data_IF_989991551718
#
_entry.id   IF_989991551718
#
_cell.length_a   1.000
_cell.length_b   1.000
_cell.length_c   1.000
_cell.angle_alpha   90.00
_cell.angle_beta   90.00
_cell.angle_gamma   90.00
#
_symmetry.space_group_name_H-M   'P 1'
#
loop_
_entity.id
_entity.type
_entity.pdbx_description
1 polymer ?
#
# COMPACT_ATOMS: atom_id res chain seq x y z
N UNK A 1 50.45 14.02 -1.75
CA UNK A 1 51.70 14.16 -3.07
C UNK A 1 52.27 13.06 -3.39
N UNK A 2 51.26 12.86 -4.24
CA UNK A 2 51.89 11.94 -5.74
C UNK A 2 50.78 12.10 -7.14
N UNK A 3 51.38 12.10 -8.50
CA UNK A 3 50.69 12.29 -9.25
C UNK A 3 50.75 11.14 -10.13
N UNK A 4 50.00 11.38 -11.39
CA UNK A 4 50.75 10.60 -12.89
C UNK A 4 49.93 9.00 -12.48
N UNK A 5 49.61 8.19 -13.94
CA UNK A 5 48.87 8.70 -15.25
C UNK A 5 48.46 7.61 -15.54
N UNK A 6 47.01 7.86 -16.51
CA UNK A 6 46.84 7.30 -18.05
C UNK A 6 46.64 5.67 -18.49
N UNK A 7 45.86 6.45 -19.23
CA UNK A 7 45.60 4.90 -19.94
C UNK A 7 44.31 4.66 -20.53
N UNK A 8 44.22 5.52 -21.89
CA UNK A 8 43.34 5.41 -22.73
C UNK A 8 43.27 4.58 -23.88
N UNK A 9 42.25 3.56 -24.12
CA UNK A 9 42.36 2.65 -25.00
C UNK A 9 41.27 2.89 -26.13
N UNK A 10 42.04 3.26 -27.42
CA UNK A 10 40.77 3.47 -28.45
C UNK A 10 42.12 2.44 -29.58
N UNK A 11 40.74 1.55 -30.43
CA UNK A 11 41.56 0.99 -31.59
C UNK A 11 40.49 -0.32 -31.33
N UNK A 12 39.67 -0.37 -32.34
CA UNK A 12 39.66 0.10 -33.90
C UNK A 12 38.68 -0.33 -34.82
N UNK A 13 38.22 0.73 -35.98
CA UNK A 13 37.48 0.65 -36.92
C UNK A 13 37.48 -0.97 -37.90
N UNK A 14 35.89 -1.19 -38.36
CA UNK A 14 35.90 -2.10 -39.60
C UNK A 14 34.72 -1.54 -40.44
N UNK A 15 34.92 -0.81 -41.90
CA UNK A 15 34.21 -0.09 -41.98
C UNK A 15 33.48 -0.67 -42.93
N UNK A 16 32.04 -0.41 -43.98
CA UNK A 16 31.59 -0.77 -44.79
C UNK A 16 29.54 -0.94 -44.51
N UNK A 17 28.80 -0.48 -45.40
CA UNK A 17 28.98 0.45 -46.63
C UNK A 17 27.37 0.78 -46.86
N UNK A 18 27.68 2.53 -46.95
CA UNK A 18 26.03 3.09 -47.33
C UNK A 18 26.18 3.01 -48.77
N UNK A 19 24.83 2.82 -48.99
CA UNK A 19 23.92 2.82 -49.85
C UNK A 19 22.96 4.07 -49.51
N UNK A 20 22.44 4.84 -50.09
CA UNK A 20 21.33 6.35 -49.97
C UNK A 20 20.61 5.90 -50.96
N UNK A 21 19.06 5.46 -50.29
CA UNK A 21 18.08 5.80 -51.10
C UNK A 21 16.93 6.36 -50.21
N UNK A 22 16.95 7.49 -49.99
CA UNK A 22 15.75 8.52 -50.55
C UNK A 22 14.98 8.62 -49.61
N UNK A 23 14.38 9.99 -49.50
CA UNK A 23 13.54 11.03 -48.41
C UNK A 23 11.54 10.41 -49.43
N UNK A 24 11.17 10.27 -48.45
CA UNK A 24 9.74 10.32 -48.78
C UNK A 24 8.68 10.67 -47.97
N UNK A 25 8.45 11.80 -47.94
CA UNK A 25 7.13 12.54 -47.58
C UNK A 25 6.25 11.99 -46.50
N UNK A 26 6.56 13.11 -45.52
CA UNK A 26 5.35 13.50 -44.44
C UNK A 26 4.33 13.83 -45.28
N UNK A 27 2.86 13.00 -44.86
CA UNK A 27 1.44 13.60 -45.56
C UNK A 27 0.86 12.57 -46.17
N UNK A 28 -0.30 12.75 -45.95
CA UNK A 28 -1.59 11.76 -46.58
C UNK A 28 -1.60 10.43 -45.98
N UNK A 29 -2.35 10.24 -44.67
CA UNK A 29 -3.76 9.00 -44.83
C UNK A 29 -4.52 9.25 -43.62
N UNK A 30 -5.02 9.90 -43.27
CA UNK A 30 -6.63 10.69 -43.11
C UNK A 30 -7.08 10.86 -44.14
N UNK A 31 -8.47 9.81 -43.62
CA UNK A 31 -9.56 9.45 -44.51
C UNK A 31 -9.58 8.52 -45.65
N UNK A 32 -9.83 7.03 -44.57
CA UNK A 32 -10.57 6.33 -45.79
C UNK A 32 -11.19 5.12 -44.27
N UNK A 33 -12.61 5.78 -44.67
CA UNK A 33 -13.79 5.85 -43.47
C UNK A 33 -14.41 4.74 -43.83
N UNK A 34 -14.52 3.27 -42.78
CA UNK A 34 -15.55 2.37 -42.67
C UNK A 34 -15.37 1.45 -43.34
N UNK A 35 -15.08 0.28 -42.83
CA UNK A 35 -16.56 -1.08 -42.90
C UNK A 35 -15.54 -2.27 -41.81
N UNK A 36 -16.82 -2.34 -40.84
CA UNK A 36 -17.00 -3.67 -40.36
C UNK A 36 -15.90 -4.49 -39.53
N UNK A 37 -15.63 -3.86 -38.41
CA UNK A 37 -15.68 -5.48 -37.31
C UNK A 37 -16.26 -5.33 -35.67
N UNK A 38 -17.38 -4.62 -36.06
CA UNK A 38 -18.12 -5.29 -34.36
C UNK A 38 -17.81 -6.50 -33.41
N UNK A 39 -16.72 -6.02 -32.65
CA UNK A 39 -16.30 -7.15 -31.70
C UNK A 39 -15.68 -6.05 -30.86
N UNK A 40 -16.47 -5.39 -29.64
CA UNK A 40 -16.07 -5.22 -28.58
C UNK A 40 -16.07 -6.57 -27.85
N UNK A 41 -14.39 -6.62 -28.01
CA UNK A 41 -13.59 -7.38 -26.65
C UNK A 41 -14.28 -6.65 -25.53
N UNK A 42 -14.23 -7.16 -24.40
CA UNK A 42 -14.05 -6.04 -23.34
C UNK A 42 -12.97 -5.91 -22.71
N UNK A 43 -12.74 -4.40 -22.78
CA UNK A 43 -11.33 -3.94 -22.44
C UNK A 43 -11.36 -4.27 -20.74
N UNK A 44 -10.38 -4.96 -20.58
CA UNK A 44 -9.76 -5.12 -19.20
C UNK A 44 -8.72 -4.20 -18.57
N UNK A 45 -9.70 -3.07 -18.91
CA UNK A 45 -9.17 -1.64 -17.94
C UNK A 45 -9.12 -2.12 -16.55
N UNK A 46 -8.36 -2.19 -15.65
CA UNK A 46 -8.61 -2.25 -14.19
C UNK A 46 -9.18 -0.96 -13.51
N UNK A 47 -10.15 -1.65 -13.32
CA UNK A 47 -11.31 -0.52 -12.48
C UNK A 47 -10.57 0.38 -11.71
N UNK A 48 -10.81 1.54 -11.05
CA UNK A 48 -10.25 2.24 -10.24
C UNK A 48 -9.77 1.17 -8.70
N UNK A 49 -7.99 1.05 -8.68
CA UNK A 49 -7.92 0.56 -7.45
C UNK A 49 -8.48 0.24 -5.99
N UNK A 50 -8.82 1.63 -6.05
CA UNK A 50 -9.88 2.20 -4.79
C UNK A 50 -10.77 1.46 -4.28
N UNK A 51 -11.39 1.01 -5.63
CA UNK A 51 -12.92 0.24 -4.88
C UNK A 51 -12.40 -0.82 -4.61
N UNK A 52 -11.75 -1.31 -5.20
CA UNK A 52 -11.05 -3.14 -4.60
C UNK A 52 -10.60 -2.84 -3.51
N UNK A 53 -9.88 -2.43 -3.06
CA UNK A 53 -9.20 -2.16 -2.17
C UNK A 53 -10.33 -1.68 -0.93
N UNK A 54 -11.37 -0.50 -0.67
CA UNK A 54 -12.29 -0.38 -0.40
C UNK A 54 -12.72 -1.48 0.37
N UNK A 55 -13.45 -2.42 -0.61
CA UNK A 55 -14.25 -3.82 -0.59
C UNK A 55 -13.24 -4.82 0.49
N UNK A 56 -11.94 -4.64 0.58
CA UNK A 56 -11.27 -5.73 1.42
C UNK A 56 -11.15 -5.30 2.84
N UNK A 57 -11.90 -6.14 3.33
CA UNK A 57 -12.55 -6.48 5.07
C UNK A 57 -11.10 -7.21 6.04
N UNK A 58 -10.67 -5.82 6.15
CA UNK A 58 -9.17 -6.17 7.29
C UNK A 58 -9.50 -6.20 8.98
N UNK A 59 -10.68 -6.04 9.29
CA UNK A 59 -11.17 -6.18 10.51
C UNK A 59 -12.67 -7.23 10.72
N UNK A 60 -12.34 -8.15 11.02
CA UNK A 60 -13.56 -9.26 11.10
C UNK A 60 -14.83 -8.30 11.98
N UNK A 61 -14.39 -8.57 13.20
CA UNK A 61 -15.31 -8.42 15.04
C UNK A 61 -14.15 -7.19 15.44
N UNK A 62 -14.89 -6.21 15.98
CA UNK A 62 -14.88 -5.85 17.26
C UNK A 62 -15.53 -6.34 18.38
N UNK A 63 -14.99 -6.70 19.51
CA UNK A 63 -16.04 -7.51 20.42
C UNK A 63 -15.93 -6.13 21.86
N UNK A 64 -16.40 -5.80 22.59
CA UNK A 64 -16.05 -4.87 23.55
C UNK A 64 -16.25 -5.33 25.02
N UNK A 65 -15.28 -5.29 25.88
CA UNK A 65 -15.15 -6.35 27.00
C UNK A 65 -15.49 -5.29 28.72
N UNK A 66 -15.77 -4.92 29.58
CA UNK A 66 -15.98 -3.80 30.48
C UNK A 66 -14.80 -4.42 31.47
N UNK A 67 -13.30 -3.77 31.25
CA UNK A 67 -12.41 -4.01 32.22
C UNK A 67 -11.90 -3.30 33.18
N UNK A 68 -11.13 -3.57 34.06
CA UNK A 68 -10.34 -2.67 35.09
C UNK A 68 -10.55 -0.96 35.11
N UNK A 69 -10.48 -0.87 34.14
CA UNK A 69 -10.12 0.94 33.72
C UNK A 69 -11.27 1.38 32.83
N UNK A 70 -11.60 0.45 31.94
CA UNK A 70 -12.87 1.23 31.23
C UNK A 70 -12.93 0.00 30.11
N UNK A 71 -13.40 0.54 29.15
CA UNK A 71 -13.60 -0.60 27.96
C UNK A 71 -12.43 -0.88 27.06
N UNK A 72 -12.19 -2.54 27.14
CA UNK A 72 -11.80 -3.47 25.97
C UNK A 72 -11.99 -3.62 24.82
N UNK A 73 -12.04 -2.83 23.99
CA UNK A 73 -12.08 -3.33 22.36
C UNK A 73 -11.26 -4.72 21.61
N UNK A 74 -11.75 -5.86 21.61
CA UNK A 74 -11.19 -7.06 21.42
C UNK A 74 -11.15 -6.90 19.26
N UNK A 75 -10.29 -6.00 18.74
CA UNK A 75 -10.16 -6.54 17.29
C UNK A 75 -9.91 -7.57 16.81
N UNK A 76 -10.72 -8.35 16.16
CA UNK A 76 -10.37 -9.67 15.43
C UNK A 76 -9.89 -9.23 14.11
N UNK A 77 -8.63 -9.61 13.69
CA UNK A 77 -8.29 -8.78 12.25
C UNK A 77 -8.67 -10.11 11.46
N UNK A 78 -8.67 -9.69 10.24
CA UNK A 78 -8.74 -10.55 8.92
C UNK A 78 -7.69 -11.23 8.40
N UNK A 79 -6.91 -12.42 7.69
CA UNK A 79 -6.06 -12.71 7.12
C UNK A 79 -5.47 -11.61 6.60
N UNK A 80 -6.16 -10.84 5.62
CA UNK A 80 -5.84 -9.50 5.06
C UNK A 80 -5.20 -8.53 6.42
N UNK A 81 -5.88 -8.65 7.37
CA UNK A 81 -5.65 -7.49 8.49
C UNK A 81 -4.37 -7.47 9.26
N UNK A 82 -3.81 -9.00 8.83
CA UNK A 82 -3.01 -9.36 9.34
C UNK A 82 -1.56 -9.08 8.39
N UNK A 83 -1.74 -8.62 7.21
CA UNK A 83 -0.60 -8.75 5.98
C UNK A 83 -0.34 -7.28 5.62
N UNK A 84 -1.36 -6.11 6.26
CA UNK A 84 -2.07 -4.76 5.65
C UNK A 84 -0.44 -3.75 5.68
N UNK A 85 -0.34 -2.97 5.25
CA UNK A 85 0.82 -2.29 4.90
C UNK A 85 -0.12 -0.87 4.44
N UNK A 86 0.98 0.39 4.64
CA UNK A 86 0.66 1.57 4.59
C UNK A 86 -0.62 2.18 4.74
N UNK A 87 -1.30 2.87 3.34
CA UNK A 87 -3.19 3.34 3.47
C UNK A 87 -4.06 2.38 4.03
N UNK A 88 -3.55 0.53 3.80
CA UNK A 88 -4.54 -0.02 3.96
C UNK A 88 -4.55 -0.47 5.67
N UNK A 89 -4.10 0.03 6.26
CA UNK A 89 -4.02 0.72 8.02
C UNK A 89 -5.17 1.85 7.83
N UNK A 90 -5.09 2.54 7.23
CA UNK A 90 -6.26 4.00 7.85
C UNK A 90 -7.43 2.93 7.31
N UNK A 91 -7.61 2.11 5.97
CA UNK A 91 -9.15 1.47 5.36
C UNK A 91 -9.17 0.74 6.96
N UNK A 92 -8.55 -0.05 7.71
CA UNK A 92 -8.72 -1.13 8.66
C UNK A 92 -9.16 -0.18 9.60
N UNK A 93 -8.02 0.77 9.78
CA UNK A 93 -8.95 1.88 11.01
C UNK A 93 -10.69 2.27 11.08
N UNK A 94 -10.73 2.83 9.85
CA UNK A 94 -12.45 2.75 9.64
C UNK A 94 -13.00 1.74 9.71
N UNK A 95 -12.87 0.96 8.97
CA UNK A 95 -13.46 -0.52 9.85
C UNK A 95 -13.33 -0.76 11.14
N UNK A 96 -12.94 -0.45 12.55
CA UNK A 96 -12.77 -0.75 13.46
C UNK A 96 -13.49 0.26 14.05
N UNK A 97 -13.83 1.68 13.90
CA UNK A 97 -14.39 2.62 13.81
C UNK A 97 -15.43 2.29 14.08
N UNK A 98 -16.22 2.09 12.68
CA UNK A 98 -17.29 1.56 12.36
C UNK A 98 -18.13 0.34 12.80
N UNK A 99 -17.30 -0.51 13.20
CA UNK A 99 -17.37 -1.65 14.68
C UNK A 99 -17.69 -1.41 15.80
N UNK A 100 -17.40 0.45 16.04
CA UNK A 100 -17.86 0.85 17.97
C UNK A 100 -16.44 0.85 18.36
N UNK A 101 -15.17 0.92 17.89
CA UNK A 101 -14.22 1.10 18.04
C UNK A 101 -13.96 2.90 19.03
N UNK A 102 -13.78 3.59 19.43
CA UNK A 102 -14.04 5.46 19.47
C UNK A 102 -12.94 5.41 18.98
N UNK A 103 -13.15 6.42 17.62
CA UNK A 103 -11.98 7.33 17.39
C UNK A 103 -11.00 8.17 17.88
N UNK A 104 -10.35 7.78 18.64
CA UNK A 104 -9.69 8.78 19.59
C UNK A 104 -8.11 8.36 18.78
N UNK A 105 -7.14 9.49 19.38
CA UNK A 105 -5.67 9.26 19.20
C UNK A 105 -5.54 8.06 19.63
N UNK A 106 -5.71 7.83 20.79
CA UNK A 106 -5.13 6.45 21.54
C UNK A 106 -5.66 5.58 21.21
N UNK A 107 -6.81 5.24 20.59
CA UNK A 107 -7.24 3.96 20.41
C UNK A 107 -6.08 3.84 19.12
N UNK A 108 -6.21 4.96 18.23
CA UNK A 108 -5.54 4.70 16.55
C UNK A 108 -4.03 4.29 17.14
N UNK A 109 -3.50 4.76 18.01
CA UNK A 109 -2.07 4.58 18.01
C UNK A 109 -2.23 2.84 18.22
N UNK A 110 -2.13 2.87 18.96
CA UNK A 110 -3.15 1.55 19.76
C UNK A 110 -3.50 0.31 19.04
N UNK A 111 -4.12 0.68 17.97
CA UNK A 111 -4.25 -0.12 16.62
C UNK A 111 -3.45 -0.11 15.72
N UNK A 112 -2.97 0.93 15.20
CA UNK A 112 -1.93 0.52 14.36
C UNK A 112 -0.57 0.04 14.66
N UNK A 113 0.03 0.23 16.09
CA UNK A 113 0.68 -0.60 16.73
C UNK A 113 0.52 -2.10 16.41
N UNK A 114 0.04 -2.58 16.34
CA UNK A 114 -0.51 -4.18 16.10
C UNK A 114 -0.12 -4.71 14.76
N UNK A 115 -0.63 -4.34 13.47
CA UNK A 115 -0.01 -4.59 12.48
C UNK A 115 1.49 -4.33 12.26
N UNK A 116 2.19 -3.34 12.58
CA UNK A 116 3.20 -2.56 12.51
C UNK A 116 4.08 -3.80 13.00
N UNK A 117 3.88 -4.53 14.38
CA UNK A 117 4.58 -5.25 15.44
C UNK A 117 4.49 -6.35 14.95
N UNK A 118 5.83 -7.61 14.65
CA UNK A 118 5.89 -8.68 14.28
C UNK A 118 5.10 -9.95 15.12
N UNK A 119 5.15 -9.70 16.30
CA UNK A 119 4.79 -10.64 17.85
C UNK A 119 3.18 -10.28 17.27
N UNK A 120 2.47 -8.84 17.48
CA UNK A 120 1.15 -8.49 17.96
C UNK A 120 0.17 -8.62 16.66
N UNK A 121 0.69 -8.45 15.13
CA UNK A 121 0.09 -9.17 14.32
C UNK A 121 -0.58 -10.46 14.44
N UNK A 122 0.46 -11.18 15.01
CA UNK A 122 0.05 -12.55 14.91
C UNK A 122 -1.25 -12.97 15.70
N UNK A 123 -1.44 -12.17 17.17
CA UNK A 123 -2.38 -12.63 17.97
C UNK A 123 -3.58 -12.93 17.52
N UNK A 124 -4.70 -13.46 18.46
CA UNK A 124 -5.65 -14.10 17.58
C UNK A 124 -6.99 -12.56 17.66
N UNK A 125 -6.47 -11.61 18.32
CA UNK A 125 -7.04 -10.46 18.87
C UNK A 125 -6.54 -9.21 19.06
N UNK A 126 -6.67 -8.00 18.92
CA UNK A 126 -5.63 -6.82 19.09
C UNK A 126 -6.83 -5.77 20.40
N UNK A 127 -5.78 -5.75 21.35
CA UNK A 127 -6.80 -5.13 22.50
C UNK A 127 -6.32 -3.52 22.79
N UNK A 128 -7.66 -2.58 22.05
CA UNK A 128 -7.57 -1.59 22.59
C UNK A 128 -8.38 -0.95 24.01
N UNK A 129 -7.46 -0.62 24.76
CA UNK A 129 -7.77 0.15 26.17
C UNK A 129 -8.35 1.37 26.13
N UNK A 130 -9.68 1.60 26.76
CA UNK A 130 -10.22 2.67 26.60
C UNK A 130 -9.18 4.24 27.04
N UNK A 131 -8.19 3.35 28.58
CA UNK A 131 -8.03 3.90 29.40
C UNK A 131 -6.42 4.46 29.19
N UNK A 132 -5.63 3.63 28.14
CA UNK A 132 -4.26 3.79 27.95
C UNK A 132 -4.66 5.84 27.52
N UNK A 133 -3.01 6.44 27.62
CA UNK A 133 -2.87 7.79 27.25
C UNK A 133 -2.44 7.18 25.68
N UNK A 134 -2.50 8.70 25.11
CA UNK A 134 -2.14 9.31 23.76
C UNK A 134 -0.25 8.90 24.42
N UNK A 135 0.12 8.47 24.16
CA UNK A 135 1.91 8.59 24.10
C UNK A 135 2.38 9.19 22.63
N UNK A 136 1.53 8.80 21.46
CA UNK A 136 1.85 8.84 20.39
C UNK A 136 2.71 7.12 19.82
N UNK A 137 2.37 6.65 18.60
CA UNK A 137 3.07 5.72 17.74
C UNK A 137 4.03 4.99 18.59
N UNK A 138 4.98 5.40 18.14
CA UNK A 138 6.79 5.40 18.79
C UNK A 138 6.69 5.30 19.98
N UNK A 139 6.42 5.19 21.23
CA UNK A 139 5.77 5.34 22.62
C UNK A 139 5.16 4.12 22.63
N UNK A 140 4.12 4.08 22.02
CA UNK A 140 3.32 3.19 21.85
C UNK A 140 3.87 1.72 21.39
N UNK A 141 4.59 1.57 20.17
CA UNK A 141 5.29 0.63 19.97
C UNK A 141 6.45 0.27 20.98
N UNK A 142 7.46 1.17 21.67
CA UNK A 142 8.46 0.52 22.51
C UNK A 142 7.48 0.33 24.20
N UNK A 143 6.54 -0.01 23.97
CA UNK A 143 5.58 -0.36 25.01
C UNK A 143 5.04 -1.71 24.80
N UNK A 144 5.38 -2.88 23.41
CA UNK A 144 4.81 -3.89 22.74
C UNK A 144 3.47 -3.61 22.90
N UNK A 145 3.09 -2.25 22.15
CA UNK A 145 1.44 -2.28 21.92
C UNK A 145 0.79 -1.47 23.14
N UNK A 146 1.10 -1.54 24.71
CA UNK A 146 0.57 -1.46 25.70
C UNK A 146 0.82 -0.29 26.21
N UNK A 147 0.73 0.74 26.30
CA UNK A 147 1.19 2.05 26.63
C UNK A 147 0.97 2.63 28.09
N UNK A 148 1.54 2.93 28.73
CA UNK A 148 1.16 3.57 30.29
C UNK A 148 1.63 4.70 30.69
#
# INVERSE_FOLDING_TARGET
>A
MKKLLGGLIVLGLAAGAFLFLGPSSFGDLLDRRLEGADGLAPSTEPGPAITRESNKEFVARVTPETGYGGTIYHVRPTRAGRTMVGDQIEVAWSQAVAKGVPDTRSMYNQFKCHPLSVVARAKPTWDLESWRPNVGLTQTMLRACNPS
#
